data_IF_373977188767
#
_entry.id   IF_373977188767
#
_cell.length_a   1.000
_cell.length_b   1.000
_cell.length_c   1.000
_cell.angle_alpha   90.00
_cell.angle_beta   90.00
_cell.angle_gamma   90.00
#
_symmetry.space_group_name_H-M   'P 1'
#
loop_
_entity.id
_entity.type
_entity.pdbx_description
1 polymer ?
#
# COMPACT_ATOMS: atom_id res chain seq x y z
N UNK A 1 17.27 -10.80 9.06
CA UNK A 1 17.10 -10.35 7.52
C UNK A 1 16.46 -9.06 7.76
N UNK A 2 16.82 -7.92 7.40
CA UNK A 2 15.89 -6.70 7.65
C UNK A 2 14.63 -7.03 6.59
N UNK A 3 14.01 -5.68 7.52
CA UNK A 3 12.79 -5.91 6.41
C UNK A 3 12.10 -4.09 5.75
N UNK A 4 11.40 -4.20 4.71
CA UNK A 4 11.27 -3.36 4.29
C UNK A 4 9.31 -3.07 4.21
N UNK A 5 8.92 -2.56 5.13
CA UNK A 5 7.16 -2.49 5.08
C UNK A 5 6.55 -1.70 3.97
N UNK A 6 6.41 -1.76 3.15
CA UNK A 6 5.63 -1.03 1.94
C UNK A 6 4.34 -0.33 2.18
N UNK A 7 3.73 -0.77 2.97
CA UNK A 7 2.08 -0.50 3.49
C UNK A 7 1.84 -0.26 4.71
N UNK A 8 2.26 0.82 5.16
CA UNK A 8 1.67 1.48 6.25
C UNK A 8 0.78 2.37 6.56
N UNK A 9 -0.44 2.94 7.59
CA UNK A 9 -1.04 3.82 7.65
C UNK A 9 -0.55 4.43 8.88
N UNK A 10 -0.94 6.43 8.98
CA UNK A 10 -0.29 6.41 10.01
C UNK A 10 -0.91 8.41 9.90
N UNK A 11 -2.46 7.82 9.68
CA UNK A 11 -3.42 9.05 9.57
C UNK A 11 -4.29 9.17 11.25
N UNK A 12 -4.81 10.24 10.97
CA UNK A 12 -4.81 10.53 11.93
C UNK A 12 -6.72 10.32 11.72
N UNK A 13 -7.01 9.14 11.72
CA UNK A 13 -8.69 8.52 11.03
C UNK A 13 -8.88 8.12 12.58
N UNK A 14 -10.11 8.04 12.73
CA UNK A 14 -10.82 7.34 13.80
C UNK A 14 -11.49 5.42 13.32
N UNK A 15 -11.24 5.21 12.28
CA UNK A 15 -11.12 3.95 11.73
C UNK A 15 -10.25 3.49 12.14
N UNK A 16 -9.20 4.09 11.65
CA UNK A 16 -7.70 3.28 12.02
C UNK A 16 -7.30 3.42 13.83
N UNK A 17 -7.65 4.39 14.51
CA UNK A 17 -7.75 4.13 15.84
C UNK A 17 -8.61 3.18 16.63
N UNK A 18 -10.04 3.16 16.10
CA UNK A 18 -10.95 2.06 16.67
C UNK A 18 -10.21 0.57 16.44
N UNK A 19 -9.20 0.09 14.96
CA UNK A 19 -8.83 -0.70 14.95
C UNK A 19 -7.58 -1.06 15.82
N UNK A 20 -6.80 -0.37 15.91
CA UNK A 20 -5.88 -0.69 16.65
C UNK A 20 -6.25 -1.02 18.66
N UNK A 21 -7.13 -0.21 18.76
CA UNK A 21 -7.70 -0.54 20.07
C UNK A 21 -8.85 -1.98 19.97
N UNK A 22 -9.59 -2.08 19.08
CA UNK A 22 -10.75 -3.53 19.12
C UNK A 22 -10.08 -4.16 18.49
N UNK A 23 -9.47 -4.27 17.83
CA UNK A 23 -9.08 -5.50 17.03
C UNK A 23 -7.69 -5.76 17.14
N UNK A 24 -6.16 -4.91 16.53
CA UNK A 24 -4.99 -5.56 16.34
C UNK A 24 -4.26 -5.22 17.61
N UNK A 25 -4.75 -4.83 18.68
CA UNK A 25 -3.84 -4.21 19.99
C UNK A 25 -2.97 -3.60 19.68
N UNK A 26 -2.51 -3.05 18.89
CA UNK A 26 -1.17 -2.63 18.84
C UNK A 26 -1.52 -0.82 19.29
N UNK A 27 -0.11 -0.16 19.35
CA UNK A 27 0.09 1.16 20.13
C UNK A 27 0.26 2.01 18.75
N UNK A 28 -0.63 2.33 18.60
CA UNK A 28 -1.21 3.65 17.15
C UNK A 28 -0.43 4.63 17.36
N UNK A 29 1.10 4.79 17.94
CA UNK A 29 1.89 5.92 17.68
C UNK A 29 2.95 6.02 16.84
N UNK A 30 3.29 7.19 16.70
CA UNK A 30 4.45 7.53 16.25
C UNK A 30 5.48 6.13 16.81
N UNK A 31 5.81 6.09 18.28
CA UNK A 31 6.59 5.93 19.47
C UNK A 31 6.17 4.34 19.08
N UNK A 32 4.77 4.10 19.32
CA UNK A 32 4.69 2.36 18.71
C UNK A 32 4.97 1.78 17.53
N UNK A 33 4.72 2.76 16.45
CA UNK A 33 4.98 1.90 15.36
C UNK A 33 6.83 1.99 15.54
N UNK A 34 7.56 2.70 16.26
CA UNK A 34 8.92 2.66 15.93
C UNK A 34 9.43 1.83 16.93
N UNK A 35 9.14 1.24 17.89
CA UNK A 35 9.05 0.05 18.82
C UNK A 35 8.96 -1.22 18.35
N UNK A 36 7.63 -1.21 17.39
CA UNK A 36 7.93 -2.34 16.84
C UNK A 36 8.54 -2.63 15.46
N UNK A 37 9.16 -1.16 14.68
CA UNK A 37 10.03 -1.42 13.71
C UNK A 37 11.83 -1.90 14.19
N UNK A 38 11.77 -1.35 16.02
CA UNK A 38 13.02 -1.71 15.83
C UNK A 38 13.19 -3.52 16.40
N UNK A 39 12.04 -4.22 17.47
CA UNK A 39 11.64 -5.01 17.60
C UNK A 39 11.70 -6.11 16.66
N UNK A 40 11.60 -5.97 15.35
CA UNK A 40 11.03 -6.92 13.82
C UNK A 40 12.13 -6.68 12.74
N UNK A 41 13.29 -5.96 13.20
CA UNK A 41 14.42 -5.68 12.19
C UNK A 41 13.28 -4.97 10.54
N UNK A 42 12.68 -3.98 10.85
CA UNK A 42 12.26 -3.30 10.16
C UNK A 42 13.25 -1.60 9.31
N UNK A 43 14.13 -1.34 8.71
CA UNK A 43 14.72 -0.45 8.78
C UNK A 43 13.80 0.54 7.51
N UNK A 44 12.74 -0.06 6.91
CA UNK A 44 11.76 1.54 6.56
C UNK A 44 10.46 1.27 6.70
N UNK A 45 9.61 2.17 6.38
CA UNK A 45 8.48 1.55 6.40
C UNK A 45 7.75 3.07 5.08
N UNK A 46 6.85 2.36 4.40
CA UNK A 46 5.99 3.29 3.21
C UNK A 46 4.66 4.10 3.60
N UNK A 47 4.94 5.21 4.30
CA UNK A 47 3.10 5.28 4.47
C UNK A 47 2.50 5.57 3.14
N UNK A 48 1.03 5.37 3.39
CA UNK A 48 -0.20 5.53 2.54
C UNK A 48 -0.72 6.74 2.62
N UNK A 49 -0.66 7.81 1.87
CA UNK A 49 -1.49 8.65 2.51
C UNK A 49 -2.92 8.53 1.82
N UNK A 50 -3.58 9.43 3.21
CA UNK A 50 -5.20 9.73 3.50
C UNK A 50 -5.42 10.21 4.35
N UNK A 51 -6.44 10.92 4.67
CA UNK A 51 -7.30 11.29 5.22
C UNK A 51 -8.75 11.22 5.35
N UNK A 52 -9.62 12.10 6.18
CA UNK A 52 -10.30 12.57 6.28
C UNK A 52 -10.84 14.04 6.80
N UNK A 53 -12.09 14.70 5.29
CA UNK A 53 -11.99 16.13 5.31
C UNK A 53 -13.23 16.25 5.94
N UNK A 54 -14.41 15.42 6.62
CA UNK A 54 -15.15 14.87 7.10
C UNK A 54 -15.36 13.71 8.36
N UNK A 55 -16.10 13.97 9.77
CA UNK A 55 -16.11 12.29 9.87
C UNK A 55 -16.65 11.73 9.29
N UNK A 56 -16.05 10.32 8.53
CA UNK A 56 -16.84 8.87 8.09
C UNK A 56 -16.63 9.76 6.74
N UNK A 57 -16.12 10.17 6.08
CA UNK A 57 -15.96 10.54 4.89
C UNK A 57 -14.64 10.09 4.35
N UNK A 58 -14.23 8.90 4.52
CA UNK A 58 -12.90 8.17 3.94
C UNK A 58 -13.17 7.44 2.65
N UNK A 59 -11.97 7.57 2.11
CA UNK A 59 -10.80 8.35 2.62
C UNK A 59 -11.05 9.45 1.35
N UNK A 60 -10.04 11.00 2.28
CA UNK A 60 -9.83 11.58 1.72
C UNK A 60 -8.27 12.04 1.75
N UNK A 61 -7.61 11.61 0.16
CA UNK A 61 -6.18 11.31 0.40
C UNK A 61 -5.42 12.94 -0.10
N UNK A 62 -6.37 13.87 0.11
CA UNK A 62 -5.64 15.62 -0.68
C UNK A 62 -4.52 16.21 0.82
N UNK A 63 -4.48 15.26 2.03
CA UNK A 63 -3.75 15.55 2.91
C UNK A 63 -2.48 15.83 2.91
N UNK A 64 -1.83 17.40 2.97
CA UNK A 64 -0.27 17.81 2.91
C UNK A 64 0.22 16.97 4.03
N UNK A 65 -0.42 16.84 5.12
CA UNK A 65 0.51 15.44 6.24
C UNK A 65 0.11 13.91 6.24
N UNK A 66 0.39 13.36 5.22
CA UNK A 66 -0.39 11.62 5.46
C UNK A 66 0.19 11.45 6.82
N UNK A 67 1.08 11.27 6.95
CA UNK A 67 1.62 10.98 8.59
C UNK A 67 0.93 11.80 9.73
N UNK A 68 -0.31 12.10 9.96
CA UNK A 68 -1.22 12.59 11.02
C UNK A 68 -0.92 11.91 12.23
N UNK A 69 -0.34 10.66 13.02
CA UNK A 69 -0.04 10.52 13.99
C UNK A 69 0.97 11.06 14.73
N UNK A 70 1.31 12.23 15.42
CA UNK A 70 1.66 13.08 16.22
C UNK A 70 3.80 12.85 15.68
N UNK A 71 3.68 12.77 14.12
CA UNK A 71 5.00 12.72 13.46
C UNK A 71 5.22 14.44 13.47
N UNK A 72 5.97 14.94 13.56
CA UNK A 72 6.26 16.22 13.89
C UNK A 72 6.22 16.46 12.02
N UNK A 73 6.34 18.05 11.97
CA UNK A 73 6.03 18.61 10.14
C UNK A 73 7.38 17.23 9.08
N UNK A 74 7.64 16.52 9.79
CA UNK A 74 9.20 16.10 9.23
C UNK A 74 8.84 14.73 8.83
N UNK A 75 8.80 13.96 8.09
CA UNK A 75 8.95 12.26 8.13
C UNK A 75 10.43 11.86 8.53
N UNK A 76 10.10 10.94 9.57
CA UNK A 76 11.33 10.24 10.03
C UNK A 76 11.95 9.73 9.29
N UNK A 77 12.98 9.29 9.30
CA UNK A 77 14.33 9.27 8.47
C UNK A 77 14.25 7.66 8.27
N UNK A 78 13.21 6.85 9.02
CA UNK A 78 12.75 5.45 8.66
C UNK A 78 11.51 5.31 7.85
N UNK A 79 10.51 6.22 7.75
CA UNK A 79 9.44 6.67 6.83
C UNK A 79 9.96 7.07 5.00
N UNK A 80 9.51 6.59 4.03
CA UNK A 80 8.91 7.70 3.17
C UNK A 80 7.23 7.38 3.29
N UNK A 81 6.82 8.04 2.20
CA UNK A 81 5.14 8.18 1.60
C UNK A 81 5.54 7.83 0.53
N UNK A 82 3.89 7.63 -0.10
CA UNK A 82 2.97 7.70 -0.74
C UNK A 82 2.13 8.77 -0.97
N UNK A 83 2.06 9.51 -1.88
CA UNK A 83 1.03 10.77 -2.30
C UNK A 83 -0.21 10.29 -2.14
N UNK A 84 -1.10 10.43 -1.36
CA UNK A 84 -2.84 10.04 -1.87
C UNK A 84 -3.02 11.10 -2.96
N UNK A 85 -4.61 10.48 -3.70
CA UNK A 85 -5.27 11.12 -4.85
C UNK A 85 -5.95 11.15 -4.35
N UNK A 86 -6.69 12.45 -4.54
CA UNK A 86 -8.46 13.08 -4.73
C UNK A 86 -8.69 12.91 -6.05
N UNK A 87 -9.24 12.31 -6.48
CA UNK A 87 -9.76 12.39 -8.21
C UNK A 87 -10.49 13.35 -8.58
N UNK A 88 -11.89 13.60 -7.23
CA UNK A 88 -12.63 15.06 -7.46
C UNK A 88 -11.58 16.55 -7.37
N UNK A 89 -10.47 16.47 -6.82
CA UNK A 89 -10.03 17.81 -7.29
C UNK A 89 -8.88 17.86 -8.85
N UNK A 90 -9.03 16.34 -9.50
CA UNK A 90 -8.26 16.70 -10.55
C UNK A 90 -9.36 17.07 -11.67
N UNK A 91 -10.51 18.09 -11.58
CA UNK A 91 -11.21 18.09 -12.76
C UNK A 91 -11.58 19.53 -12.32
N UNK A 92 -12.46 20.45 -13.75
CA UNK A 92 -12.43 21.89 -13.22
C UNK A 92 -11.96 22.64 -13.07
N UNK A 93 -11.74 23.81 -12.31
CA UNK A 93 -11.01 25.11 -11.98
C UNK A 93 -10.01 24.87 -11.18
N UNK A 94 -10.19 23.63 -10.01
CA UNK A 94 -8.83 23.33 -9.48
C UNK A 94 -7.97 22.32 -9.93
N UNK A 95 -7.80 21.43 -10.90
CA UNK A 95 -7.36 20.31 -11.38
C UNK A 95 -5.95 21.09 -11.26
N UNK A 96 -5.55 22.38 -12.34
CA UNK A 96 -4.21 22.52 -12.16
C UNK A 96 -3.44 22.90 -11.42
N UNK A 97 -3.94 23.33 -9.77
CA UNK A 97 -3.66 23.72 -8.67
C UNK A 97 -3.27 22.15 -7.73
N UNK A 98 -3.89 21.51 -7.94
CA UNK A 98 -3.86 19.74 -7.32
C UNK A 98 -2.91 19.37 -7.97
N UNK A 99 -2.55 19.23 -9.41
CA UNK A 99 -1.27 18.74 -10.08
C UNK A 99 -0.57 19.36 -9.42
N UNK A 100 -0.39 20.52 -9.39
CA UNK A 100 0.88 21.54 -8.52
C UNK A 100 1.41 21.02 -7.33
N UNK A 101 0.54 20.50 -6.42
CA UNK A 101 1.03 20.39 -5.18
C UNK A 101 1.47 18.50 -5.44
N UNK A 102 0.59 18.03 -6.41
CA UNK A 102 1.02 16.57 -6.33
C UNK A 102 2.83 16.56 -6.67
N UNK A 103 2.62 17.50 -7.68
CA UNK A 103 4.20 17.55 -8.54
C UNK A 103 5.59 18.37 -7.45
N UNK A 104 4.84 19.19 -6.89
CA UNK A 104 5.28 19.95 -5.10
C UNK A 104 6.03 18.94 -4.47
N UNK A 105 5.29 18.13 -4.38
CA UNK A 105 5.36 16.35 -3.51
C UNK A 105 6.23 15.36 -4.10
N UNK A 106 5.90 15.29 -5.08
CA UNK A 106 6.64 14.27 -5.72
C UNK A 106 8.64 14.47 -5.88
N UNK A 107 8.98 16.06 -5.77
CA UNK A 107 10.18 16.82 -5.53
C UNK A 107 10.95 16.17 -4.14
N UNK A 108 10.11 15.91 -3.37
CA UNK A 108 10.67 15.55 -1.90
C UNK A 108 10.86 14.07 -1.80
N UNK A 109 12.33 13.96 -1.40
CA UNK A 109 13.26 13.18 -1.33
C UNK A 109 12.21 11.56 -0.50
N UNK A 110 11.34 12.19 0.87
CA UNK A 110 11.12 11.17 1.49
C UNK A 110 9.64 10.56 0.45
N UNK A 111 9.71 10.98 -0.75
CA UNK A 111 8.04 10.69 -1.41
C UNK A 111 8.62 9.72 -2.53
N UNK A 112 7.83 7.97 -1.75
CA UNK A 112 8.47 7.27 -2.42
C UNK A 112 7.39 6.73 -3.72
N UNK A 113 5.81 7.05 -3.81
CA UNK A 113 5.34 7.06 -4.75
C UNK A 113 3.88 7.76 -5.17
N UNK A 114 2.88 6.97 -5.26
CA UNK A 114 1.57 8.00 -5.48
C UNK A 114 0.56 6.73 -5.09
N UNK A 115 -0.36 7.08 -4.34
CA UNK A 115 -1.38 6.41 -3.47
C UNK A 115 -2.94 6.63 -4.75
N UNK A 116 -3.78 5.45 -4.60
CA UNK A 116 -4.91 5.45 -5.50
C UNK A 116 -5.49 4.74 -4.87
N UNK A 117 -7.40 5.24 -3.83
CA UNK A 117 -7.88 4.87 -3.18
C UNK A 117 -8.49 4.22 -4.39
N UNK A 118 -8.76 3.45 -5.15
CA UNK A 118 -10.35 2.53 -5.76
C UNK A 118 -11.25 1.94 -5.39
N UNK A 119 -12.16 2.24 -5.77
CA UNK A 119 -13.33 1.20 -5.16
C UNK A 119 -13.97 2.78 -3.45
N UNK A 120 -13.16 3.45 -3.36
CA UNK A 120 -13.49 4.26 -2.10
C UNK A 120 -14.10 5.50 -2.86
N UNK A 121 -12.96 5.80 -4.21
CA UNK A 121 -13.63 6.59 -5.00
C UNK A 121 -14.31 5.81 -6.36
N UNK A 122 -15.58 6.60 -6.91
CA UNK A 122 -16.08 6.00 -7.66
C UNK A 122 -15.52 6.52 -8.93
N UNK A 123 -14.32 6.12 -9.70
CA UNK A 123 -13.36 6.40 -10.61
C UNK A 123 -13.02 4.62 -11.50
N UNK A 124 -12.84 4.20 -12.25
CA UNK A 124 -11.98 3.33 -12.62
C UNK A 124 -10.34 3.87 -12.77
N UNK A 125 -9.55 2.90 -12.52
CA UNK A 125 -7.78 3.63 -12.58
C UNK A 125 -7.82 4.29 -14.15
N UNK A 126 -8.08 3.27 -14.53
CA UNK A 126 -7.84 4.06 -16.02
C UNK A 126 -8.61 5.24 -16.73
N UNK A 127 -9.91 5.73 -15.73
CA UNK A 127 -10.26 7.14 -16.17
C UNK A 127 -9.23 8.11 -16.87
N UNK A 128 -9.58 8.81 -17.60
CA UNK A 128 -8.69 9.91 -17.91
C UNK A 128 -8.35 11.03 -16.94
N UNK A 129 -9.15 11.24 -16.33
CA UNK A 129 -9.46 11.88 -14.77
C UNK A 129 -7.54 11.80 -14.39
N UNK A 130 -7.19 10.71 -14.32
CA UNK A 130 -6.23 10.12 -13.92
C UNK A 130 -4.61 10.20 -14.90
N UNK A 131 -4.71 10.70 -16.02
CA UNK A 131 -4.07 10.75 -16.89
C UNK A 131 -2.44 11.85 -16.46
N UNK A 132 -2.68 13.21 -16.00
CA UNK A 132 -1.83 13.78 -15.66
C UNK A 132 -1.23 13.12 -14.31
N UNK A 133 -1.97 12.59 -13.79
CA UNK A 133 -1.13 11.25 -12.64
C UNK A 133 -0.13 10.69 -12.48
N UNK A 134 -0.47 9.83 -13.96
CA UNK A 134 0.49 9.00 -14.38
C UNK A 134 1.82 9.73 -15.22
N UNK A 135 1.18 10.78 -15.91
CA UNK A 135 2.16 11.57 -16.72
C UNK A 135 3.23 12.12 -15.66
N UNK A 136 2.52 12.42 -14.70
CA UNK A 136 4.07 13.00 -12.86
C UNK A 136 4.68 11.35 -12.75
N UNK A 137 3.75 10.55 -12.59
CA UNK A 137 4.22 9.45 -11.86
C UNK A 137 5.65 8.54 -13.24
N UNK A 138 5.35 8.92 -13.95
CA UNK A 138 6.46 8.34 -14.94
C UNK A 138 8.04 9.63 -15.00
N UNK A 139 7.72 11.08 -15.32
CA UNK A 139 8.42 11.50 -14.76
C UNK A 139 8.81 12.02 -13.97
N UNK A 140 8.72 11.22 -12.60
CA UNK A 140 9.48 11.23 -11.26
C UNK A 140 9.59 9.78 -10.96
N UNK A 141 9.95 9.35 -12.02
CA UNK A 141 10.05 7.47 -12.39
C UNK A 141 9.26 7.53 -10.74
N UNK A 142 8.87 7.04 -10.27
CA UNK A 142 7.75 6.89 -9.42
C UNK A 142 6.57 5.39 -9.24
N UNK A 143 5.82 4.81 -8.60
CA UNK A 143 5.33 3.77 -9.36
C UNK A 143 3.54 4.63 -8.40
N UNK A 144 3.28 3.74 -9.23
CA UNK A 144 1.59 3.69 -8.30
C UNK A 144 0.52 2.76 -7.65
N UNK A 145 0.49 3.23 -6.28
CA UNK A 145 0.19 1.84 -5.64
C UNK A 145 -1.38 2.31 -5.38
N UNK A 146 -1.79 1.34 -5.50
CA UNK A 146 -3.92 0.92 -6.05
C UNK A 146 -4.08 0.30 -5.00
N UNK A 147 -5.15 0.84 -4.33
CA UNK A 147 -5.78 -0.16 -3.83
C UNK A 147 -6.73 -0.93 -4.37
N UNK A 148 -6.79 -2.19 -4.51
CA UNK A 148 -7.83 -3.47 -4.49
C UNK A 148 -8.76 -4.20 -3.66
N UNK A 149 -9.33 -4.81 -4.48
CA UNK A 149 -9.85 -5.90 -3.25
C UNK A 149 -11.39 -5.47 -2.12
N UNK A 150 -11.68 -5.62 -1.57
CA UNK A 150 -12.38 -5.28 -0.20
C UNK A 150 -12.27 -3.53 -0.10
N UNK A 151 -13.15 -3.36 0.27
CA UNK A 151 -13.26 -1.91 1.18
C UNK A 151 -14.10 -1.91 2.49
N UNK A 152 -12.99 -1.43 3.36
CA UNK A 152 -13.35 -0.83 4.61
C UNK A 152 -15.10 -0.10 4.67
N UNK A 153 -14.70 0.55 3.68
CA UNK A 153 -16.47 1.46 3.51
C UNK A 153 -17.22 1.17 2.92
N UNK A 154 -18.53 1.02 3.55
CA UNK A 154 -19.95 0.34 2.98
C UNK A 154 -20.24 1.55 1.94
N UNK A 155 -19.76 2.93 1.82
CA UNK A 155 -19.93 3.59 0.89
C UNK A 155 -18.76 3.51 -0.78
N UNK A 156 -18.01 2.18 -0.77
CA UNK A 156 -17.08 2.05 -1.42
C UNK A 156 -17.82 0.75 -2.61
N UNK A 157 -17.57 1.07 -3.76
CA UNK A 157 -18.02 0.29 -4.97
C UNK A 157 -16.54 -0.57 -5.64
N UNK A 158 -17.07 -1.77 -5.51
CA UNK A 158 -16.35 -2.90 -5.42
C UNK A 158 -15.81 -3.01 -6.76
N UNK A 159 -16.34 -3.20 -7.68
CA UNK A 159 -16.49 -2.63 -9.15
C UNK A 159 -14.93 -1.58 -9.40
N UNK A 160 -14.56 -0.73 -8.73
CA UNK A 160 -13.79 0.03 -9.23
C UNK A 160 -12.52 -0.54 -8.63
N UNK A 161 -12.31 -1.28 -7.48
CA UNK A 161 -11.32 -1.67 -7.02
C UNK A 161 -10.65 -3.54 -7.21
N UNK A 162 -11.90 -4.14 -8.82
CA UNK A 162 -11.44 -5.03 -9.02
C UNK A 162 -10.25 -5.39 -9.55
N UNK A 163 -8.94 -6.02 -9.29
CA UNK A 163 -7.80 -5.79 -10.05
C UNK A 163 -7.91 -5.76 -11.36
N UNK A 164 -8.74 -6.29 -12.47
CA UNK A 164 -8.80 -6.28 -13.56
C UNK A 164 -8.77 -5.06 -14.00
N UNK A 165 -9.28 -3.73 -13.26
CA UNK A 165 -8.99 -2.52 -13.83
C UNK A 165 -7.41 -2.04 -13.74
N UNK A 166 -6.60 -2.90 -13.30
CA UNK A 166 -5.19 -2.44 -12.95
C UNK A 166 -4.96 -2.92 -14.28
N UNK A 167 -5.47 -4.19 -15.27
CA UNK A 167 -4.81 -4.73 -16.23
C UNK A 167 -4.94 -3.88 -17.57
N UNK A 168 -6.16 -3.03 -17.66
CA UNK A 168 -6.43 -2.39 -18.98
C UNK A 168 -5.07 -0.88 -18.52
N UNK A 169 -5.37 -0.59 -17.37
CA UNK A 169 -4.46 0.26 -16.83
C UNK A 169 -2.95 0.61 -17.31
N UNK A 170 -2.46 -0.82 -16.85
CA UNK A 170 -1.04 -1.53 -17.52
C UNK A 170 -1.04 -1.19 -18.91
N UNK A 171 -1.68 -1.89 -19.38
CA UNK A 171 -1.88 -2.01 -20.94
C UNK A 171 -1.20 -0.20 -21.48
N UNK A 172 -2.09 0.70 -20.96
CA UNK A 172 -2.56 1.56 -21.26
C UNK A 172 -1.08 2.95 -20.82
N UNK A 173 -0.73 2.63 -19.82
CA UNK A 173 0.30 3.01 -19.15
C UNK A 173 2.14 2.30 -18.73
N UNK A 174 2.63 1.84 -19.97
CA UNK A 174 3.58 0.75 -20.05
C UNK A 174 4.76 1.50 -19.56
N UNK A 175 5.13 3.04 -19.03
CA UNK A 175 6.50 3.59 -18.98
C UNK A 175 6.16 3.54 -17.42
N UNK A 176 5.08 2.82 -16.55
CA UNK A 176 4.35 3.56 -15.04
C UNK A 176 4.95 2.08 -14.51
N UNK A 177 5.35 2.05 -13.31
CA UNK A 177 5.31 0.60 -12.18
C UNK A 177 3.90 0.74 -11.79
N UNK A 178 3.15 -0.07 -11.69
CA UNK A 178 1.74 -0.45 -10.52
C UNK A 178 1.93 -1.38 -9.56
N UNK A 179 1.37 -1.05 -8.60
CA UNK A 179 1.23 -2.39 -7.37
C UNK A 179 -0.30 -2.36 -7.00
N UNK A 180 -1.08 -3.99 -6.75
CA UNK A 180 -1.78 -4.20 -7.00
C UNK A 180 -1.91 -4.24 -5.30
N UNK A 181 -2.52 -3.70 -4.62
CA UNK A 181 -2.49 -3.70 -2.78
C UNK A 181 -3.01 -5.04 -2.86
N UNK A 182 -2.66 -5.51 -1.61
CA UNK A 182 -3.69 -6.68 -0.64
C UNK A 182 -3.95 -7.92 -1.77
N UNK A 183 -3.07 -8.48 -2.54
CA UNK A 183 -3.26 -9.44 -3.65
C UNK A 183 -4.77 -9.12 -4.59
N UNK A 184 -5.51 -8.32 -3.96
CA UNK A 184 -6.68 -8.19 -4.86
C UNK A 184 -7.78 -8.79 -4.24
N UNK A 185 -7.19 -8.99 -2.41
CA UNK A 185 -8.61 -10.11 -1.75
C UNK A 185 -9.52 -9.74 -2.18
N UNK A 186 -10.77 -10.49 -2.46
CA UNK A 186 -11.11 -11.65 -2.71
C UNK A 186 -10.60 -12.25 -3.88
N UNK A 187 -10.38 -11.61 -5.15
CA UNK A 187 -9.84 -11.98 -6.28
C UNK A 187 -8.43 -11.57 -6.89
N UNK A 188 -7.79 -12.78 -5.92
CA UNK A 188 -6.64 -12.83 -5.69
C UNK A 188 -6.25 -13.98 -7.03
N UNK A 189 -6.79 -14.63 -7.55
CA UNK A 189 -6.34 -15.38 -8.62
C UNK A 189 -6.70 -14.66 -9.91
N UNK A 190 -7.60 -13.14 -9.60
CA UNK A 190 -7.49 -11.87 -10.85
C UNK A 190 -6.32 -11.47 -10.84
N UNK A 191 -5.55 -11.21 -9.76
CA UNK A 191 -4.92 -10.28 -9.16
C UNK A 191 -3.28 -11.24 -9.99
N UNK A 192 -3.69 -12.12 -9.48
CA UNK A 192 -2.23 -13.03 -9.80
C UNK A 192 -2.03 -13.44 -11.41
N UNK A 193 -3.14 -13.29 -12.11
CA UNK A 193 -3.04 -13.07 -13.51
C UNK A 193 -2.19 -12.07 -13.66
N UNK A 194 -3.29 -10.39 -13.63
CA UNK A 194 -2.82 -9.52 -13.50
C UNK A 194 -0.93 -8.83 -13.52
N UNK A 195 -0.42 -9.46 -12.49
CA UNK A 195 0.80 -9.42 -12.34
C UNK A 195 1.58 -10.40 -13.04
N UNK A 196 1.16 -11.70 -13.75
CA UNK A 196 1.82 -12.81 -14.33
C UNK A 196 2.34 -12.14 -15.80
N UNK A 197 0.90 -11.32 -16.24
CA UNK A 197 0.53 -11.37 -18.02
C UNK A 197 1.51 -9.54 -17.73
N UNK A 198 1.25 -8.66 -16.73
CA UNK A 198 1.84 -7.13 -16.78
C UNK A 198 3.28 -7.34 -16.66
N UNK A 199 4.65 -7.16 -17.61
CA UNK A 199 5.95 -6.62 -16.87
C UNK A 199 6.05 -5.74 -15.80
N UNK A 200 5.04 -4.59 -15.96
CA UNK A 200 4.79 -3.24 -14.65
C UNK A 200 3.75 -3.59 -13.46
N UNK A 201 3.57 -4.66 -13.50
CA UNK A 201 2.52 -4.94 -12.25
C UNK A 201 3.31 -5.55 -11.33
N UNK A 202 2.89 -4.91 -10.02
CA UNK A 202 3.32 -5.81 -8.89
C UNK A 202 2.45 -5.96 -7.90
N UNK A 203 2.76 -6.52 -6.80
CA UNK A 203 1.45 -6.73 -5.63
C UNK A 203 1.95 -7.00 -4.23
N UNK A 204 1.13 -6.17 -3.33
CA UNK A 204 1.59 -6.52 -1.94
C UNK A 204 0.93 -7.45 -1.07
N UNK A 205 1.39 -8.00 -0.32
CA UNK A 205 0.68 -8.99 0.75
C UNK A 205 0.19 -8.59 1.98
N UNK A 206 -0.19 -7.35 2.02
CA UNK A 206 -0.66 -6.42 2.94
C UNK A 206 -2.18 -6.51 3.36
N UNK A 207 -2.93 -6.10 4.00
CA UNK A 207 -4.26 -6.45 4.43
C UNK A 207 -4.92 -8.07 4.68
N UNK A 208 -4.39 -8.08 4.20
CA UNK A 208 -4.98 -10.17 4.08
C UNK A 208 -5.57 -10.86 5.11
N UNK A 209 -5.24 -10.39 6.78
CA UNK A 209 -5.52 -10.64 8.09
C UNK A 209 -5.57 -9.10 8.53
N UNK A 210 -6.75 -8.69 9.29
CA UNK A 210 -7.06 -7.75 10.13
C UNK A 210 -7.18 -8.30 11.74
N UNK A 211 -6.67 -8.06 12.95
CA UNK A 211 -6.52 -8.39 14.09
C UNK A 211 -5.20 -8.58 15.15
N UNK A 212 -5.64 -9.21 16.12
CA UNK A 212 -4.63 -9.59 17.14
C UNK A 212 -4.18 -11.00 16.91
N UNK A 213 -3.41 -11.43 17.60
CA UNK A 213 -2.27 -13.29 17.78
C UNK A 213 -4.07 -14.16 17.82
N UNK A 214 -4.92 -14.06 18.21
CA UNK A 214 -6.07 -15.11 18.22
C UNK A 214 -6.63 -15.27 16.96
N UNK A 215 -6.76 -14.04 16.31
CA UNK A 215 -6.95 -13.89 14.82
C UNK A 215 -6.82 -14.57 14.16
N UNK A 216 -4.84 -14.40 13.62
CA UNK A 216 -3.95 -14.95 13.07
C UNK A 216 -3.90 -15.94 13.62
N UNK A 217 -3.82 -16.82 14.73
CA UNK A 217 -3.72 -18.51 15.08
C UNK A 217 -5.17 -19.21 14.62
N UNK A 218 -6.08 -18.26 14.28
CA UNK A 218 -7.74 -18.61 13.89
C UNK A 218 -7.10 -19.32 12.39
N UNK A 219 -6.56 -17.89 11.55
CA UNK A 219 -7.06 -17.94 9.61
C UNK A 219 -5.43 -18.87 9.26
N UNK A 220 -4.10 -18.55 10.45
CA UNK A 220 -3.30 -19.44 9.68
C UNK A 220 -3.09 -21.19 10.07
N UNK A 221 -4.19 -21.26 10.66
CA UNK A 221 -4.61 -22.96 10.69
C UNK A 221 -5.85 -23.33 10.20
N UNK A 222 -6.26 -22.50 9.10
CA UNK A 222 -7.64 -22.74 8.62
C UNK A 222 -6.49 -22.92 6.99
N UNK A 223 -6.65 -24.46 6.13
CA UNK A 223 -6.42 -24.96 5.35
C UNK A 223 -6.62 -23.96 3.72
N UNK A 224 -8.21 -23.92 4.09
CA UNK A 224 -8.97 -23.02 3.01
C UNK A 224 -8.80 -21.78 2.67
N UNK A 225 -8.23 -20.69 3.85
CA UNK A 225 -7.67 -19.56 4.22
C UNK A 225 -6.48 -19.28 3.50
N UNK A 226 -5.65 -19.96 3.99
CA UNK A 226 -3.93 -19.91 3.59
C UNK A 226 -4.04 -20.39 1.89
N UNK A 227 -4.91 -21.73 1.71
CA UNK A 227 -4.45 -21.99 -0.02
C UNK A 227 -5.09 -21.25 -0.81
N UNK A 228 -6.04 -20.41 -0.02
CA UNK A 228 -6.38 -18.89 -0.92
C UNK A 228 -6.06 -18.17 -1.91
N UNK A 229 -4.67 -17.58 -1.08
CA UNK A 229 -3.50 -17.32 -1.09
C UNK A 229 -2.49 -17.56 -1.63
N UNK A 230 -2.07 -19.12 -1.56
CA UNK A 230 -0.90 -20.01 -1.81
C UNK A 230 -1.12 -20.06 -3.20
N UNK A 231 -2.64 -20.43 -3.99
CA UNK A 231 -2.81 -21.15 -4.95
C UNK A 231 -2.48 -19.49 -6.02
N UNK A 232 -2.60 -18.30 -5.40
CA UNK A 232 -2.37 -17.08 -6.38
C UNK A 232 -0.85 -17.15 -6.70
N UNK A 233 -0.26 -17.25 -5.52
CA UNK A 233 1.29 -16.85 -5.18
C UNK A 233 1.93 -17.86 -6.40
N UNK A 234 1.36 -19.64 -6.22
CA UNK A 234 1.30 -20.18 -7.02
C UNK A 234 1.66 -20.39 -8.50
N UNK A 235 0.15 -19.93 -8.68
CA UNK A 235 -0.54 -19.50 -10.22
C UNK A 235 0.57 -18.35 -10.84
N UNK A 236 0.99 -17.30 -9.96
CA UNK A 236 1.74 -16.23 -10.76
C UNK A 236 2.95 -16.70 -11.22
N UNK A 237 3.33 -17.35 -10.41
CA UNK A 237 4.68 -17.91 -10.09
C UNK A 237 5.93 -16.71 -9.97
N UNK A 238 5.65 -15.27 -9.88
CA UNK A 238 6.27 -14.59 -9.93
C UNK A 238 6.58 -13.93 -8.86
N UNK A 239 7.24 -14.52 -7.74
CA UNK A 239 7.55 -14.01 -6.25
C UNK A 239 8.90 -12.51 -6.24
N UNK A 240 9.36 -12.44 -7.29
CA UNK A 240 10.19 -11.01 -7.30
C UNK A 240 9.26 -10.22 -7.77
N UNK A 241 7.99 -10.28 -7.58
CA UNK A 241 6.72 -8.48 -8.00
C UNK A 241 6.01 -8.74 -6.77
N UNK A 242 6.07 -9.75 -5.93
CA UNK A 242 5.51 -9.73 -4.54
C UNK A 242 5.88 -9.21 -3.43
N UNK A 243 5.16 -8.19 -2.66
CA UNK A 243 6.02 -7.36 -1.69
C UNK A 243 5.31 -7.62 0.16
N UNK A 244 6.33 -7.36 0.86
CA UNK A 244 6.19 -7.37 2.04
C UNK A 244 5.20 -6.17 2.65
N UNK A 245 4.00 -6.18 3.07
CA UNK A 245 3.18 -4.89 3.61
C UNK A 245 2.91 -5.33 5.00
N UNK A 246 2.36 -4.59 5.57
CA UNK A 246 1.35 -4.85 7.09
C UNK A 246 -0.01 -4.63 7.27
N UNK A 247 0.08 -3.23 6.43
CA UNK A 247 -1.30 -2.70 6.43
C UNK A 247 -1.63 -2.06 7.50
N UNK A 248 -0.47 -1.93 8.46
CA UNK A 248 -0.76 -1.47 10.17
C UNK A 248 -1.16 0.16 10.06
N UNK A 249 -2.30 -0.03 10.66
CA UNK A 249 -2.40 -0.33 12.27
C UNK A 249 -3.27 -1.95 12.17
N UNK A 250 -3.43 -2.38 10.64
CA UNK A 250 -4.69 -3.31 11.02
C UNK A 250 -4.07 -4.87 11.77
N UNK A 251 -2.71 -4.65 11.99
CA UNK A 251 -2.08 -5.86 12.54
C UNK A 251 -0.27 -6.01 13.10
N UNK A 252 -0.46 -6.12 13.90
CA UNK A 252 1.03 -6.29 14.69
C UNK A 252 2.05 -7.00 13.45
N UNK A 253 3.14 -6.29 13.33
CA UNK A 253 3.96 -6.36 12.32
C UNK A 253 4.84 -8.00 12.90
N UNK A 254 5.45 -8.19 13.79
CA UNK A 254 5.32 -9.66 13.99
C UNK A 254 4.34 -10.68 13.63
N UNK A 255 3.08 -10.67 13.96
CA UNK A 255 2.17 -11.17 13.15
C UNK A 255 2.00 -11.58 11.96
N UNK A 256 2.06 -10.58 11.67
CA UNK A 256 2.27 -10.17 9.97
C UNK A 256 3.40 -10.98 9.45
N UNK A 257 4.71 -10.00 9.51
CA UNK A 257 5.54 -11.11 9.50
C UNK A 257 5.38 -12.73 9.27
N UNK A 258 5.00 -13.44 10.67
CA UNK A 258 4.68 -15.02 10.97
C UNK A 258 3.91 -15.18 9.36
N UNK A 259 2.42 -14.45 9.67
CA UNK A 259 1.79 -15.06 8.38
C UNK A 259 2.30 -14.90 7.09
N UNK A 260 2.97 -14.04 6.90
CA UNK A 260 3.50 -13.79 5.18
C UNK A 260 4.38 -15.03 5.18
N UNK A 261 5.34 -15.19 6.21
CA UNK A 261 6.43 -16.62 6.20
C UNK A 261 5.78 -17.74 5.70
N UNK A 262 4.54 -18.07 6.52
CA UNK A 262 3.87 -19.45 6.01
C UNK A 262 2.68 -19.23 4.64
N UNK A 263 2.90 -18.27 4.14
CA UNK A 263 2.53 -18.25 2.42
C UNK A 263 3.47 -18.16 1.93
N UNK A 264 4.61 -17.81 1.64
CA UNK A 264 5.72 -17.61 0.83
C UNK A 264 6.72 -18.56 1.36
N UNK A 265 7.38 -19.49 0.03
CA UNK A 265 8.12 -20.27 0.38
C UNK A 265 9.90 -19.65 1.04
N UNK A 266 10.62 -20.29 1.82
CA UNK A 266 11.42 -19.92 2.34
C UNK A 266 12.35 -19.58 1.32
N UNK A 267 12.72 -19.86 0.21
CA UNK A 267 13.48 -19.33 -0.62
C UNK A 267 13.58 -18.03 -1.72
N UNK A 268 12.20 -17.72 -1.36
CA UNK A 268 11.69 -15.88 -1.93
C UNK A 268 11.40 -15.48 -0.30
N UNK A 269 11.81 -15.32 0.70
CA UNK A 269 11.50 -14.81 1.48
C UNK A 269 12.17 -13.04 1.48
N UNK A 270 13.65 -13.42 1.34
CA UNK A 270 14.96 -12.39 1.14
C UNK A 270 14.21 -11.64 0.06
N UNK A 271 13.10 -11.62 -1.28
CA UNK A 271 12.77 -10.76 -2.29
C UNK A 271 12.11 -10.17 -1.44
N UNK A 272 10.85 -11.01 -1.17
CA UNK A 272 9.71 -10.27 -0.60
C UNK A 272 9.16 -9.61 0.35
N UNK A 273 10.47 -10.07 1.37
CA UNK A 273 10.58 -9.02 2.44
C UNK A 273 11.46 -7.73 2.07
N UNK A 274 12.46 -7.39 1.14
CA UNK A 274 13.66 -6.71 1.29
C UNK A 274 13.77 -6.37 -0.33
N UNK A 275 14.44 -7.60 -0.95
CA UNK A 275 14.95 -6.93 -2.46
C UNK A 275 14.00 -6.58 -3.36
N UNK A 276 12.88 -6.92 -3.68
CA UNK A 276 11.28 -6.00 -4.24
C UNK A 276 10.92 -4.91 -4.26
N UNK A 277 11.77 -4.49 -3.14
CA UNK A 277 11.09 -3.08 -2.69
C UNK A 277 12.02 -1.89 -3.65
N UNK A 278 13.19 -2.17 -3.58
CA UNK A 278 14.51 -1.39 -4.45
C UNK A 278 13.35 -1.80 -6.11
N UNK A 279 12.82 -2.53 -6.45
CA UNK A 279 12.87 -2.40 -7.86
C UNK A 279 11.59 -1.86 -8.21
N UNK A 280 10.54 -1.99 -7.11
CA UNK A 280 9.73 -1.09 -7.52
C UNK A 280 9.23 0.44 -6.77
N UNK A 281 10.04 0.78 -6.14
CA UNK A 281 10.20 1.75 -5.61
C UNK A 281 12.05 2.38 -5.18
N UNK A 282 12.47 2.79 -6.50
CA UNK A 282 13.93 3.16 -6.99
C UNK A 282 14.38 4.05 -5.81
N UNK A 283 13.74 5.29 -4.76
CA UNK A 283 14.09 5.99 -4.34
C UNK A 283 14.64 5.50 -2.65
N UNK A 284 13.97 4.36 -2.10
CA UNK A 284 14.11 3.96 -1.51
C UNK A 284 15.56 3.88 -1.17
N UNK A 285 16.61 2.88 -2.14
CA UNK A 285 18.22 3.02 -1.96
C UNK A 285 18.36 4.34 -1.74
N UNK A 286 18.13 5.22 -1.79
CA UNK A 286 18.67 6.61 -1.49
C UNK A 286 18.52 6.92 0.03
N UNK A 287 17.40 6.81 0.57
CA UNK A 287 16.81 6.89 1.28
C UNK A 287 17.55 6.13 2.57
N UNK A 288 17.90 4.69 2.35
CA UNK A 288 18.41 3.41 3.31
C UNK A 288 20.19 4.32 3.39
N UNK A 289 20.19 4.50 2.24
CA UNK A 289 21.75 4.80 2.23
C UNK A 289 22.07 6.40 3.21
N UNK A 290 21.04 7.05 3.13
CA UNK A 290 21.07 8.44 4.14
C UNK A 290 20.93 8.01 5.44
N UNK A 291 20.36 6.63 6.06
CA UNK A 291 20.02 6.14 7.31
C UNK A 291 21.27 5.80 7.85
N UNK A 292 22.53 4.79 6.80
CA UNK A 292 23.81 4.42 7.26
C UNK A 292 24.78 5.71 7.73
#
# INVERSE_FOLDING_TARGET
MPIIDIHIHLSDIDSFHRTAIDLSKVDYSAAGLKAEFDKNDVILGIGMGVTEQTKGAFPDSSSPNPMGLDLEEKVPSFLMECVGINPNHLGGDHAQAELDRIEARLQAPEVAGIKLYAGYYHHYVYDKIYTPVYELAAKYNVPVVIHTGDTYSMNGLLKYAHPLTVDELAFQQRGVNFMICHLGDPWVMDAAEVVAKNPNVYADLSGLVVGDRPHFERFMNEPLFMDHFRRALVYSDHYEKMLFGTDWPLAPIDLYAEFVRRLVPEQHHEKVFYENAFDLFPRIKQRIEDLG
#
